data_IF_459029255477
#
_entry.id   IF_459029255477
#
_cell.length_a   1.000
_cell.length_b   1.000
_cell.length_c   1.000
_cell.angle_alpha   90.00
_cell.angle_beta   90.00
_cell.angle_gamma   90.00
#
_symmetry.space_group_name_H-M   'P 1'
#
loop_
_entity.id
_entity.type
_entity.pdbx_description
1 polymer ?
#
# COMPACT_ATOMS: atom_id res chain seq x y z
N UNK A 1 -6.06 -23.39 27.66
CA UNK A 1 -5.18 -23.38 28.66
C UNK A 1 -3.99 -24.39 28.46
N UNK A 2 -3.18 -23.59 28.43
CA UNK A 2 -1.94 -24.48 28.93
C UNK A 2 -1.26 -25.77 28.44
N UNK A 3 -0.35 -25.98 27.34
CA UNK A 3 0.45 -26.54 27.09
C UNK A 3 1.71 -26.32 27.71
N UNK A 4 1.91 -26.86 28.85
CA UNK A 4 2.98 -26.86 30.25
C UNK A 4 4.31 -27.76 29.48
N UNK A 5 5.41 -26.95 29.19
CA UNK A 5 6.89 -28.18 29.07
C UNK A 5 7.04 -28.56 30.31
N UNK A 6 8.40 -29.66 30.23
CA UNK A 6 8.68 -30.51 31.34
C UNK A 6 9.88 -31.64 31.20
N UNK A 7 11.00 -30.94 31.00
CA UNK A 7 12.00 -30.99 31.79
C UNK A 7 12.47 -32.79 31.07
N UNK A 8 14.10 -32.82 30.68
CA UNK A 8 15.58 -32.54 31.18
C UNK A 8 16.14 -34.39 31.81
N UNK A 9 17.02 -34.62 31.07
CA UNK A 9 17.81 -35.55 31.42
C UNK A 9 18.73 -36.34 30.65
N UNK A 10 20.01 -35.29 30.69
CA UNK A 10 20.98 -35.86 29.98
C UNK A 10 21.90 -36.12 30.98
N UNK A 11 22.68 -36.48 31.73
CA UNK A 11 23.81 -36.84 32.47
C UNK A 11 25.29 -36.50 31.62
N UNK A 12 26.20 -35.86 32.61
CA UNK A 12 27.69 -35.66 31.75
C UNK A 12 28.24 -36.28 33.05
N UNK A 13 29.24 -36.90 32.91
CA UNK A 13 30.66 -37.26 34.65
C UNK A 13 31.42 -37.59 33.16
N UNK A 14 32.49 -36.91 33.55
CA UNK A 14 33.99 -37.03 33.22
C UNK A 14 34.79 -35.71 32.90
N UNK A 15 35.46 -34.89 33.61
CA UNK A 15 36.55 -35.44 34.00
C UNK A 15 37.94 -35.41 32.59
N UNK A 16 38.63 -33.99 32.81
CA UNK A 16 40.18 -34.09 32.69
C UNK A 16 40.41 -32.71 32.57
N UNK A 17 41.02 -32.00 33.10
CA UNK A 17 42.20 -30.75 33.14
C UNK A 17 43.46 -30.66 32.20
N UNK A 18 43.20 -29.70 30.77
CA UNK A 18 44.29 -30.04 30.46
C UNK A 18 44.41 -28.65 29.20
N UNK A 19 45.29 -27.67 29.47
CA UNK A 19 45.62 -26.98 28.02
C UNK A 19 44.88 -25.63 28.33
N UNK A 20 45.74 -24.29 28.23
CA UNK A 20 45.22 -23.09 27.77
C UNK A 20 45.67 -22.91 26.70
N UNK A 21 43.95 -21.73 26.71
CA UNK A 21 43.56 -21.32 25.06
C UNK A 21 43.67 -20.05 25.22
N UNK A 22 43.82 -18.94 25.35
CA UNK A 22 43.65 -17.54 24.69
C UNK A 22 42.26 -16.85 25.27
N UNK A 23 42.09 -15.84 25.69
CA UNK A 23 40.88 -15.15 26.16
C UNK A 23 40.50 -14.65 25.02
N UNK A 24 40.16 -14.56 23.84
CA UNK A 24 40.07 -13.70 22.01
C UNK A 24 39.00 -14.47 21.34
N UNK A 25 37.76 -14.70 21.60
CA UNK A 25 37.12 -15.10 21.30
C UNK A 25 35.03 -15.07 21.63
N UNK A 26 34.91 -13.83 21.93
CA UNK A 26 33.51 -13.71 21.54
C UNK A 26 33.50 -12.46 21.24
N UNK A 27 33.47 -11.86 20.25
CA UNK A 27 32.86 -10.83 19.72
C UNK A 27 31.94 -11.09 19.39
N UNK A 28 30.58 -10.88 19.81
CA UNK A 28 29.14 -10.85 19.24
C UNK A 28 29.24 -10.01 18.07
N UNK A 29 28.97 -10.63 16.92
CA UNK A 29 28.66 -9.79 16.00
C UNK A 29 26.52 -9.74 15.75
N UNK A 30 27.16 -8.69 16.50
CA UNK A 30 25.41 -8.07 16.25
C UNK A 30 25.25 -8.26 14.89
N UNK A 31 24.26 -9.07 14.19
CA UNK A 31 23.64 -9.33 13.22
C UNK A 31 22.44 -8.70 13.68
N UNK A 32 22.57 -7.55 12.44
CA UNK A 32 21.45 -5.99 12.54
C UNK A 32 20.43 -6.87 11.94
N UNK A 33 19.83 -7.91 12.01
CA UNK A 33 18.72 -8.43 11.37
C UNK A 33 18.02 -6.97 10.81
N UNK A 34 18.26 -6.61 9.81
CA UNK A 34 17.23 -5.98 8.96
C UNK A 34 15.91 -6.41 8.67
N UNK A 35 15.10 -5.35 9.51
CA UNK A 35 13.19 -5.89 9.49
C UNK A 35 13.30 -5.73 7.86
N UNK A 36 12.91 -6.46 6.78
CA UNK A 36 12.16 -6.44 6.31
C UNK A 36 10.82 -5.69 5.91
N UNK A 37 10.92 -4.41 6.44
CA UNK A 37 9.30 -4.09 6.18
C UNK A 37 8.45 -4.06 4.84
N UNK A 38 7.64 -5.45 5.05
CA UNK A 38 6.78 -5.34 3.78
C UNK A 38 6.69 -3.76 3.09
N UNK A 39 6.39 -3.95 1.94
CA UNK A 39 6.65 -2.64 1.02
C UNK A 39 5.33 -1.78 1.37
N UNK A 40 5.48 -0.64 1.84
CA UNK A 40 4.38 0.01 2.29
C UNK A 40 3.71 1.03 0.51
N UNK A 41 2.74 -0.15 0.44
CA UNK A 41 1.71 -0.07 -0.88
C UNK A 41 1.72 1.72 -0.30
N UNK A 42 1.79 2.60 -1.99
CA UNK A 42 1.51 3.69 -1.88
C UNK A 42 0.52 4.05 -2.53
N UNK A 43 -0.30 5.12 -2.19
CA UNK A 43 -1.71 5.48 -3.13
C UNK A 43 -1.68 5.86 -4.86
N UNK A 44 -2.04 5.28 -5.66
CA UNK A 44 -2.28 5.97 -7.24
C UNK A 44 -2.21 7.10 -7.55
N UNK A 45 -3.35 7.43 -7.12
CA UNK A 45 -3.51 8.82 -7.11
C UNK A 45 -2.48 10.22 -6.05
N UNK A 46 -1.91 11.17 -6.49
CA UNK A 46 -1.20 12.36 -6.09
C UNK A 46 -1.88 13.12 -5.03
N UNK A 47 -3.44 13.16 -5.75
CA UNK A 47 -4.08 13.95 -5.62
C UNK A 47 -4.84 13.62 -4.04
N UNK A 48 -5.39 14.23 -2.91
CA UNK A 48 -5.66 13.42 -1.85
C UNK A 48 -7.51 13.73 -2.12
N UNK A 49 -7.60 14.85 -2.60
CA UNK A 49 -9.34 14.69 -2.82
C UNK A 49 -9.80 13.73 -3.96
N UNK A 50 -8.98 13.86 -5.08
CA UNK A 50 -9.09 13.06 -5.98
C UNK A 50 -8.97 11.23 -5.06
N UNK A 51 -8.33 10.77 -4.61
CA UNK A 51 -8.13 9.20 -3.64
C UNK A 51 -8.98 9.26 -3.00
N UNK A 52 -10.03 10.33 -2.29
CA UNK A 52 -10.90 10.41 -1.54
C UNK A 52 -12.34 10.16 -1.95
N UNK A 53 -11.84 11.06 -2.89
CA UNK A 53 -13.59 11.11 -4.35
C UNK A 53 -13.42 9.34 -4.17
N UNK A 54 -12.37 8.81 -5.47
CA UNK A 54 -12.30 7.58 -5.97
C UNK A 54 -12.39 6.81 -4.93
N UNK A 55 -12.21 6.39 -3.84
CA UNK A 55 -12.36 5.24 -2.32
C UNK A 55 -13.43 5.27 -2.64
N UNK A 56 -14.55 6.42 -2.59
CA UNK A 56 -16.05 5.79 -2.22
C UNK A 56 -16.40 4.82 -3.51
N UNK A 57 -16.02 4.88 -4.45
CA UNK A 57 -16.47 3.70 -5.70
C UNK A 57 -15.72 2.28 -5.34
N UNK A 58 -14.59 2.49 -4.63
CA UNK A 58 -13.60 0.94 -4.10
C UNK A 58 -14.67 0.81 -2.88
N UNK A 59 -15.53 -0.02 -3.43
CA UNK A 59 -15.79 -1.30 -2.02
C UNK A 59 -15.38 -1.69 -1.21
N UNK A 60 -14.37 -2.41 -1.46
CA UNK A 60 -13.43 -2.98 -0.72
C UNK A 60 -12.31 -1.90 0.28
N UNK A 61 -12.29 -0.70 -0.24
CA UNK A 61 -11.51 0.50 0.67
C UNK A 61 -12.12 1.30 0.92
N UNK A 62 -13.32 1.28 0.78
CA UNK A 62 -14.21 2.70 1.24
C UNK A 62 -14.65 3.19 2.78
N UNK A 63 -14.19 2.14 3.29
CA UNK A 63 -14.19 2.27 4.80
C UNK A 63 -13.16 2.21 5.83
N UNK A 64 -11.87 2.03 4.93
CA UNK A 64 -10.43 2.17 5.59
C UNK A 64 -9.74 2.67 4.84
N UNK A 65 -8.24 2.58 5.54
CA UNK A 65 -7.29 3.47 4.98
C UNK A 65 -5.85 2.75 4.46
N UNK A 66 -6.36 1.76 3.50
CA UNK A 66 -5.84 1.02 3.00
C UNK A 66 -5.23 1.72 1.67
N UNK A 67 -4.00 1.91 1.30
CA UNK A 67 -3.92 2.93 -0.40
C UNK A 67 -4.47 1.89 -1.31
N UNK A 68 -5.10 3.11 -2.53
CA UNK A 68 -5.86 2.75 -3.44
C UNK A 68 -3.98 1.96 -4.54
N UNK A 69 -4.74 0.90 -4.94
CA UNK A 69 -3.41 0.47 -6.07
C UNK A 69 -4.07 0.09 -6.93
N UNK A 70 -3.45 -0.13 -8.46
CA UNK A 70 -4.12 0.10 -9.75
C UNK A 70 -5.12 -1.47 -9.89
N UNK A 71 -5.23 -2.63 -8.89
CA UNK A 71 -5.76 -3.90 -9.30
C UNK A 71 -6.67 -3.25 -8.26
N UNK A 72 -7.25 -2.37 -7.50
CA UNK A 72 -8.68 -2.21 -7.33
C UNK A 72 -9.76 -0.87 -8.29
N UNK A 73 -8.68 -0.57 -9.21
CA UNK A 73 -9.32 0.74 -10.18
C UNK A 73 -9.46 -0.42 -11.60
N UNK A 74 -8.85 -0.94 -12.10
CA UNK A 74 -9.22 -1.58 -13.29
C UNK A 74 -10.36 -2.18 -13.45
N UNK A 75 -11.24 -2.60 -12.38
CA UNK A 75 -12.86 -2.69 -12.80
C UNK A 75 -13.65 -1.32 -12.35
N UNK A 76 -13.16 -0.06 -12.03
CA UNK A 76 -13.82 1.09 -11.94
C UNK A 76 -14.55 1.73 -13.18
N UNK A 77 -15.97 1.42 -13.35
CA UNK A 77 -16.99 1.97 -14.41
C UNK A 77 -17.28 3.48 -14.29
N UNK A 78 -17.61 3.87 -12.82
CA UNK A 78 -18.10 4.67 -12.55
C UNK A 78 -17.08 5.96 -11.80
N UNK A 79 -17.17 6.85 -12.08
CA UNK A 79 -16.63 7.35 -10.60
C UNK A 79 -17.23 9.18 -10.76
N UNK A 80 -17.78 9.38 -9.54
CA UNK A 80 -18.33 11.06 -9.54
C UNK A 80 -17.87 11.87 -7.94
N UNK A 81 -17.21 12.72 -8.58
CA UNK A 81 -16.36 13.53 -7.63
C UNK A 81 -16.65 15.07 -7.85
N UNK A 82 -17.74 15.54 -7.88
CA UNK A 82 -17.91 16.96 -7.69
C UNK A 82 -17.53 18.39 -6.25
N UNK A 83 -17.28 19.18 -6.94
CA UNK A 83 -16.68 20.23 -5.69
C UNK A 83 -15.96 19.70 -4.88
N UNK A 84 -15.07 19.27 -4.96
CA UNK A 84 -13.80 18.68 -4.27
C UNK A 84 -12.66 19.46 -4.39
N UNK A 85 -12.56 20.18 -4.98
CA UNK A 85 -11.53 21.01 -5.09
C UNK A 85 -10.15 20.37 -5.71
N UNK A 86 -10.16 19.21 -6.39
CA UNK A 86 -8.99 18.88 -7.90
C UNK A 86 -8.59 19.17 -8.63
N UNK A 87 -7.19 19.47 -8.53
CA UNK A 87 -6.34 19.87 -9.26
C UNK A 87 -5.11 19.19 -10.41
N UNK A 88 -5.54 17.54 -9.72
CA UNK A 88 -4.20 16.49 -10.53
C UNK A 88 -4.79 15.45 -10.66
N UNK A 89 -4.97 14.90 -11.77
CA UNK A 89 -5.70 13.59 -12.16
C UNK A 89 -4.86 12.56 -12.20
N UNK A 90 -3.48 12.63 -11.86
CA UNK A 90 -2.89 11.51 -11.99
C UNK A 90 -3.16 10.37 -11.31
N UNK A 91 -2.80 9.33 -11.89
CA UNK A 91 -3.48 8.03 -11.34
C UNK A 91 -5.28 7.36 -11.87
N UNK A 92 -5.54 8.17 -12.18
CA UNK A 92 -7.51 8.05 -13.43
C UNK A 92 -6.85 7.61 -14.46
N UNK A 93 -5.17 7.01 -15.41
CA UNK A 93 -5.07 6.99 -15.95
C UNK A 93 -5.30 4.76 -16.01
N UNK A 94 -5.12 4.65 -14.85
CA UNK A 94 -5.31 3.27 -14.28
C UNK A 94 -6.63 2.70 -14.22
N UNK A 95 -7.86 3.58 -14.55
CA UNK A 95 -9.42 3.56 -14.39
C UNK A 95 -9.77 2.81 -16.01
N UNK A 96 -9.21 2.10 -16.67
CA UNK A 96 -9.31 1.72 -18.17
C UNK A 96 -10.37 1.17 -18.66
N UNK A 97 -11.48 0.81 -17.67
CA UNK A 97 -12.98 0.53 -17.81
C UNK A 97 -14.03 1.33 -17.54
N UNK A 98 -13.65 2.40 -16.91
CA UNK A 98 -14.19 3.92 -16.90
C UNK A 98 -15.14 4.05 -17.83
N UNK A 99 -16.56 3.69 -17.89
CA UNK A 99 -17.50 4.51 -19.00
C UNK A 99 -18.65 5.75 -18.01
N UNK A 100 -18.37 6.28 -17.08
CA UNK A 100 -19.09 7.52 -16.65
C UNK A 100 -18.17 8.19 -15.75
N UNK A 101 -17.69 9.80 -15.95
CA UNK A 101 -16.65 10.72 -15.34
C UNK A 101 -17.40 11.69 -15.21
N UNK A 102 -17.43 11.89 -13.61
CA UNK A 102 -18.34 13.44 -13.56
C UNK A 102 -17.38 14.29 -12.95
N UNK A 103 -16.65 14.76 -13.06
CA UNK A 103 -15.88 15.79 -12.46
C UNK A 103 -15.57 17.23 -12.09
N UNK A 104 -17.17 17.86 -12.58
CA UNK A 104 -17.64 19.08 -12.60
C UNK A 104 -17.66 19.91 -10.90
N UNK A 105 -17.36 21.05 -11.74
CA UNK A 105 -17.23 22.12 -9.99
C UNK A 105 -15.26 21.41 -9.23
N UNK A 106 -14.47 21.50 -9.83
CA UNK A 106 -12.92 21.23 -9.14
C UNK A 106 -12.45 22.39 -9.76
N UNK A 107 -11.02 22.26 -9.81
CA UNK A 107 -10.36 23.38 -10.59
C UNK A 107 -9.19 22.49 -11.49
N UNK A 108 -9.26 21.19 -12.06
CA UNK A 108 -8.52 20.90 -13.01
C UNK A 108 -7.85 21.58 -14.25
N UNK A 109 -6.85 21.93 -14.50
CA UNK A 109 -6.39 22.82 -15.75
C UNK A 109 -5.64 22.23 -16.89
N UNK A 110 -4.85 20.22 -16.27
CA UNK A 110 -4.42 19.32 -16.98
C UNK A 110 -5.31 17.91 -17.11
N UNK A 111 -5.73 17.82 -18.50
CA UNK A 111 -6.64 16.89 -18.63
C UNK A 111 -6.23 15.35 -19.41
N UNK A 112 -4.52 15.59 -19.26
CA UNK A 112 -4.07 14.41 -20.34
C UNK A 112 -3.54 13.35 -19.35
N UNK A 113 -4.11 13.03 -17.91
CA UNK A 113 -4.67 11.50 -17.46
C UNK A 113 -5.56 11.09 -17.96
N UNK A 114 -6.96 11.28 -18.38
CA UNK A 114 -8.10 10.84 -19.06
C UNK A 114 -7.96 10.71 -20.60
N UNK A 115 -6.48 10.95 -21.28
CA UNK A 115 -6.84 10.91 -22.84
C UNK A 115 -7.13 9.57 -23.30
N UNK A 116 -6.56 8.86 -22.40
CA UNK A 116 -6.44 7.15 -23.15
C UNK A 116 -7.90 6.63 -22.81
N UNK A 117 -8.52 7.10 -21.74
CA UNK A 117 -9.56 6.32 -21.54
C UNK A 117 -11.06 6.21 -22.36
N UNK A 118 -10.42 5.31 -23.11
CA UNK A 118 -11.37 5.53 -24.64
C UNK A 118 -12.60 4.74 -24.70
N UNK A 119 -13.24 4.01 -23.49
CA UNK A 119 -14.59 3.56 -22.50
C UNK A 119 -15.45 4.61 -21.91
N UNK A 120 -15.29 6.10 -21.85
CA UNK A 120 -16.01 7.11 -21.30
C UNK A 120 -17.08 7.24 -22.71
N UNK A 121 -18.42 6.98 -21.96
CA UNK A 121 -19.80 7.48 -22.07
C UNK A 121 -20.30 8.16 -22.21
N UNK A 122 -19.84 8.84 -20.63
CA UNK A 122 -20.00 10.12 -20.15
C UNK A 122 -19.60 10.99 -19.54
N UNK A 123 -19.13 12.14 -20.10
CA UNK A 123 -18.04 12.77 -19.52
C UNK A 123 -18.26 14.21 -19.37
N UNK A 124 -18.18 14.56 -17.79
CA UNK A 124 -19.40 15.84 -17.11
C UNK A 124 -17.98 16.81 -16.43
N UNK A 125 -17.02 17.66 -17.05
CA UNK A 125 -16.11 18.69 -16.69
C UNK A 125 -16.54 19.92 -16.50
N UNK A 126 -17.91 20.16 -16.54
CA UNK A 126 -18.15 21.16 -15.92
C UNK A 126 -17.54 22.37 -15.25
N UNK A 127 -17.30 23.47 -15.20
CA UNK A 127 -16.85 24.50 -14.05
C UNK A 127 -15.81 23.91 -13.78
N UNK A 128 -14.56 23.67 -14.15
CA UNK A 128 -13.13 23.39 -13.95
C UNK A 128 -11.99 24.82 -14.39
#
# INVERSE_FOLDING_TARGET
MKKIFFTRGIAVASLMFGLAVVPALFAEEKKEEKKVEAPKLKSVFKDKALEEGVRKFVFAKRYNKEPLVEADLIHLSTIKVTNAGIKDLSGLEKCRALASLDLAGNEITDFSAIKDLKRIQYLNLAKN
#
